data_IF_452850310708
#
_entry.id   IF_452850310708
#
_cell.length_a   1.000
_cell.length_b   1.000
_cell.length_c   1.000
_cell.angle_alpha   90.00
_cell.angle_beta   90.00
_cell.angle_gamma   90.00
#
_symmetry.space_group_name_H-M   'P 1'
#
loop_
_entity.id
_entity.type
_entity.pdbx_description
1 polymer ?
#
# COMPACT_ATOMS: atom_id res chain seq x y z
N UNK A 1 0.94 -17.20 6.78
CA UNK A 1 0.25 -15.99 7.02
C UNK A 1 0.67 -14.76 6.50
N UNK A 2 2.12 -14.39 6.77
CA UNK A 2 2.48 -12.92 6.84
C UNK A 2 2.78 -12.53 5.18
N UNK A 3 3.53 -13.72 4.41
CA UNK A 3 2.98 -13.41 2.90
C UNK A 3 1.79 -12.65 2.43
N UNK A 4 0.67 -13.81 2.62
CA UNK A 4 -1.26 -13.47 2.18
C UNK A 4 -1.04 -12.43 2.81
N UNK A 5 -1.24 -11.89 3.91
CA UNK A 5 -1.63 -10.49 4.13
C UNK A 5 -0.46 -9.29 3.70
N UNK A 6 0.72 -10.13 3.08
CA UNK A 6 1.59 -8.41 2.15
C UNK A 6 1.08 -8.82 0.87
N UNK A 7 0.53 -9.46 0.24
CA UNK A 7 -0.45 -9.57 -1.16
C UNK A 7 -2.01 -9.29 -0.90
N UNK A 8 -2.58 -9.25 0.36
CA UNK A 8 -3.91 -8.90 0.28
C UNK A 8 -3.35 -6.78 0.41
N UNK A 9 -2.83 -6.71 1.49
CA UNK A 9 -1.97 -5.62 1.31
C UNK A 9 -1.95 -4.98 0.00
N UNK A 10 -1.14 -5.26 -0.67
CA UNK A 10 -0.68 -4.75 -2.32
C UNK A 10 -1.59 -4.67 -2.96
N UNK A 11 -2.74 -5.94 -2.90
CA UNK A 11 -4.35 -5.81 -3.69
C UNK A 11 -4.74 -4.49 -3.03
N UNK A 12 -5.30 -4.37 -1.92
CA UNK A 12 -5.85 -3.30 -1.36
C UNK A 12 -5.18 -2.07 -1.95
N UNK A 13 -3.75 -1.62 -2.14
CA UNK A 13 -2.78 -0.57 -2.46
C UNK A 13 -3.14 -0.33 -4.65
N UNK A 14 -3.56 -1.77 -5.12
CA UNK A 14 -4.04 -1.78 -6.38
C UNK A 14 -5.45 -1.37 -6.66
N UNK A 15 -6.28 -1.56 -6.28
CA UNK A 15 -7.68 -1.52 -6.03
C UNK A 15 -7.88 -0.27 -5.39
N UNK A 16 -7.11 1.27 -4.51
CA UNK A 16 -7.35 2.17 -4.50
C UNK A 16 -6.40 2.87 -5.33
N UNK A 17 -5.63 2.72 -5.76
CA UNK A 17 -4.61 3.22 -7.52
C UNK A 17 -5.77 2.84 -8.45
N UNK A 18 -6.07 1.59 -8.79
CA UNK A 18 -7.26 1.58 -10.01
C UNK A 18 -8.41 2.40 -9.95
N UNK A 19 -8.97 2.13 -8.62
CA UNK A 19 -10.69 3.01 -8.30
C UNK A 19 -9.93 4.38 -8.70
N UNK A 20 -8.91 4.90 -8.55
CA UNK A 20 -8.59 6.65 -8.02
C UNK A 20 -8.97 6.68 -10.03
N UNK A 21 -7.73 5.90 -10.29
CA UNK A 21 -7.99 6.11 -11.93
C UNK A 21 -8.97 6.36 -12.58
N UNK A 22 -9.78 4.78 -12.67
CA UNK A 22 -11.41 5.06 -13.29
C UNK A 22 -11.75 6.34 -12.77
N UNK A 23 -12.21 6.46 -11.25
CA UNK A 23 -13.02 7.64 -11.05
C UNK A 23 -12.47 9.34 -11.99
N UNK A 24 -11.00 9.10 -12.10
CA UNK A 24 -10.85 10.61 -12.55
C UNK A 24 -11.42 10.54 -14.34
N UNK A 25 -10.73 9.46 -14.68
CA UNK A 25 -11.36 9.21 -15.97
C UNK A 25 -12.94 9.39 -16.27
N UNK A 26 -13.80 9.28 -15.66
CA UNK A 26 -15.24 9.40 -15.29
C UNK A 26 -15.76 11.24 -15.01
N UNK A 27 -14.96 11.57 -14.49
CA UNK A 27 -14.87 12.83 -15.07
C UNK A 27 -15.14 13.81 -16.09
N UNK A 28 -16.40 14.50 -16.31
CA UNK A 28 -16.71 15.34 -17.67
C UNK A 28 -15.47 15.84 -17.64
N UNK A 29 -15.04 16.53 -19.35
CA UNK A 29 -13.95 17.39 -19.41
C UNK A 29 -14.36 18.68 -19.01
N UNK A 30 -15.77 18.94 -18.93
CA UNK A 30 -16.15 20.53 -18.68
C UNK A 30 -16.24 20.69 -17.19
N UNK A 31 -16.16 19.60 -16.36
CA UNK A 31 -16.18 19.62 -15.15
C UNK A 31 -15.39 20.29 -13.98
N UNK A 32 -15.17 20.98 -13.02
CA UNK A 32 -14.54 21.87 -12.21
C UNK A 32 -13.39 20.95 -11.88
N UNK A 33 -12.45 21.46 -12.20
CA UNK A 33 -10.90 21.12 -11.60
C UNK A 33 -10.76 20.45 -10.20
N UNK A 34 -11.51 21.10 -9.56
CA UNK A 34 -11.76 21.11 -8.13
C UNK A 34 -11.46 19.39 -7.62
N UNK A 35 -13.02 19.13 -8.41
CA UNK A 35 -13.48 17.30 -8.14
C UNK A 35 -12.35 16.63 -8.71
N UNK A 36 -11.61 16.59 -9.33
CA UNK A 36 -10.68 16.01 -9.90
C UNK A 36 -9.22 15.74 -8.97
N UNK A 37 -9.17 16.97 -8.56
CA UNK A 37 -8.12 16.96 -7.26
C UNK A 37 -8.78 16.25 -5.92
N UNK A 38 -9.93 16.33 -5.69
CA UNK A 38 -10.64 15.36 -4.52
C UNK A 38 -10.46 13.65 -4.50
N UNK A 39 -10.82 13.41 -5.85
CA UNK A 39 -10.51 12.06 -6.14
C UNK A 39 -9.13 11.31 -6.43
N UNK A 40 -8.44 12.49 -6.35
CA UNK A 40 -7.14 12.00 -6.40
C UNK A 40 -6.41 11.26 -5.03
N UNK A 41 -7.04 11.71 -4.04
CA UNK A 41 -7.08 11.70 -2.47
C UNK A 41 -7.52 9.98 -2.25
N UNK A 42 -8.34 9.53 -3.28
CA UNK A 42 -8.93 8.41 -2.47
C UNK A 42 -7.93 6.75 -2.28
N UNK A 43 -6.26 7.27 -2.87
CA UNK A 43 -5.74 6.21 -2.50
C UNK A 43 -5.23 6.64 -1.04
N UNK A 44 -5.34 7.86 -0.03
CA UNK A 44 -4.92 8.24 1.38
C UNK A 44 -6.48 7.62 2.19
N UNK A 45 -7.49 7.42 1.59
CA UNK A 45 -8.69 6.79 2.30
C UNK A 45 -8.15 5.66 2.89
N UNK A 46 -7.96 4.95 1.76
CA UNK A 46 -7.14 3.15 1.98
C UNK A 46 -6.59 2.91 2.85
N UNK A 47 -5.84 3.86 3.41
CA UNK A 47 -4.40 3.81 4.25
C UNK A 47 -4.53 3.30 5.53
N UNK A 48 -5.82 3.18 6.39
CA UNK A 48 -6.14 2.68 7.70
C UNK A 48 -5.96 1.39 7.40
N UNK A 49 -6.54 1.15 6.37
CA UNK A 49 -7.04 -0.87 5.62
C UNK A 49 -5.12 -1.18 5.54
N UNK A 50 -4.90 -0.29 4.37
CA UNK A 50 -3.72 -0.99 4.10
C UNK A 50 -2.44 -1.17 5.11
N UNK A 51 -2.63 0.04 5.67
CA UNK A 51 -1.59 0.28 7.02
C UNK A 51 -1.90 -1.15 8.43
N UNK A 52 -3.11 -1.65 8.47
CA UNK A 52 -3.50 -2.55 9.44
C UNK A 52 -3.10 -3.87 9.15
N UNK A 53 -3.55 -4.21 7.86
CA UNK A 53 -3.06 -5.35 7.12
C UNK A 53 -1.76 -5.59 7.38
N UNK A 54 -0.99 -4.86 6.75
CA UNK A 54 0.58 -4.59 6.75
C UNK A 54 0.99 -4.80 8.04
N UNK A 55 0.84 -4.20 9.04
CA UNK A 55 1.59 -3.97 10.16
C UNK A 55 1.32 -5.42 10.45
N UNK A 56 0.32 -6.05 10.61
CA UNK A 56 -0.19 -7.62 11.25
C UNK A 56 0.58 -8.49 10.30
N UNK A 57 0.56 -8.80 9.23
CA UNK A 57 1.70 -9.38 8.37
C UNK A 57 3.22 -8.97 9.02
N UNK A 58 3.98 -7.73 9.42
CA UNK A 58 4.68 -8.03 10.07
C UNK A 58 5.12 -8.46 11.23
N UNK A 59 4.26 -8.03 12.24
CA UNK A 59 4.08 -8.98 13.53
C UNK A 59 4.28 -10.23 13.20
N UNK A 60 3.13 -10.81 12.47
CA UNK A 60 3.47 -12.54 12.27
C UNK A 60 4.95 -12.71 11.93
N UNK A 61 5.17 -12.12 11.02
CA UNK A 61 6.79 -12.82 10.15
C UNK A 61 7.72 -12.18 10.62
N UNK A 62 7.59 -11.27 11.95
CA UNK A 62 8.93 -11.54 12.83
C UNK A 62 8.36 -12.62 13.89
N UNK A 63 7.63 -12.90 14.24
CA UNK A 63 7.31 -13.88 15.58
C UNK A 63 8.13 -15.09 14.71
N UNK A 64 7.06 -15.34 13.05
CA UNK A 64 7.87 -16.19 12.91
C UNK A 64 9.45 -16.60 12.22
N UNK A 65 10.10 -15.49 12.49
CA UNK A 65 11.70 -15.03 11.81
C UNK A 65 12.18 -15.98 12.94
N UNK A 66 11.64 -15.42 14.36
CA UNK A 66 12.52 -15.69 15.66
C UNK A 66 11.68 -17.48 15.52
N UNK A 67 11.07 -18.46 14.97
CA UNK A 67 10.81 -19.60 14.76
C UNK A 67 11.61 -20.49 14.28
N UNK A 68 11.16 -21.50 13.72
CA UNK A 68 11.62 -22.23 13.17
C UNK A 68 12.59 -22.09 11.66
N UNK A 69 13.90 -22.74 11.39
CA UNK A 69 14.73 -22.21 10.61
C UNK A 69 14.33 -22.71 9.26
N UNK A 70 13.34 -23.50 8.94
CA UNK A 70 12.98 -24.05 7.96
C UNK A 70 11.93 -22.88 7.49
N UNK A 71 11.11 -22.24 8.15
CA UNK A 71 10.33 -21.19 7.54
C UNK A 71 10.61 -19.70 7.27
N UNK A 72 12.08 -19.68 8.29
CA UNK A 72 12.54 -18.31 8.28
C UNK A 72 13.26 -17.30 7.20
N UNK A 73 13.16 -18.21 6.01
CA UNK A 73 13.62 -17.39 4.79
C UNK A 73 11.73 -16.91 3.79
N UNK A 74 10.89 -17.46 4.41
CA UNK A 74 9.68 -17.48 3.77
C UNK A 74 9.27 -16.39 4.80
N UNK A 75 9.45 -16.37 5.76
CA UNK A 75 8.92 -15.24 7.16
C UNK A 75 9.82 -13.45 6.78
N UNK A 76 11.04 -14.06 7.01
CA UNK A 76 11.82 -12.60 6.14
C UNK A 76 10.67 -12.20 4.65
N UNK A 77 10.78 -12.75 3.59
CA UNK A 77 9.89 -12.55 2.48
C UNK A 77 8.66 -11.67 2.43
N UNK A 78 7.86 -13.05 3.69
CA UNK A 78 6.97 -11.97 4.36
C UNK A 78 6.77 -10.92 5.18
N UNK A 79 7.72 -10.55 5.77
CA UNK A 79 8.44 -9.02 6.47
C UNK A 79 8.27 -7.78 5.15
N UNK A 80 9.27 -8.06 4.38
CA UNK A 80 10.13 -7.65 3.12
C UNK A 80 8.50 -7.20 2.35
N UNK A 81 7.95 -8.25 2.19
CA UNK A 81 6.42 -7.51 0.91
C UNK A 81 5.38 -6.55 1.92
N UNK A 82 5.43 -6.95 3.46
CA UNK A 82 4.43 -6.05 4.35
C UNK A 82 5.29 -4.75 4.71
N UNK A 83 6.78 -4.80 4.18
CA UNK A 83 6.95 -3.15 4.98
C UNK A 83 7.28 -2.46 3.54
N UNK A 84 7.41 -2.93 2.24
CA UNK A 84 7.35 -2.40 1.00
C UNK A 84 6.26 -1.15 0.77
N UNK A 85 5.20 -1.67 1.18
CA UNK A 85 4.22 -0.38 0.91
C UNK A 85 4.37 0.93 1.76
N UNK A 86 4.49 0.80 2.70
CA UNK A 86 5.27 2.05 3.23
C UNK A 86 6.28 2.95 3.17
N UNK A 87 7.33 2.36 2.72
CA UNK A 87 8.78 2.35 1.94
C UNK A 87 8.21 3.23 0.26
N UNK A 88 7.56 2.54 -0.32
CA UNK A 88 7.03 3.03 -1.41
C UNK A 88 6.20 4.42 -0.79
N UNK A 89 5.27 4.43 -0.33
CA UNK A 89 4.31 5.21 -0.10
C UNK A 89 5.27 6.76 0.75
N UNK A 90 5.97 6.41 1.31
CA UNK A 90 7.05 7.42 2.03
C UNK A 90 8.23 8.13 1.12
N UNK A 91 8.62 6.97 -0.03
CA UNK A 91 9.01 7.33 -1.38
C UNK A 91 8.44 8.45 -2.40
N UNK A 92 6.83 7.96 -2.54
CA UNK A 92 5.83 8.98 -2.96
C UNK A 92 5.77 10.71 -2.59
N UNK A 93 5.89 10.60 -1.08
CA UNK A 93 5.69 11.61 -0.21
C UNK A 93 6.93 12.38 -0.70
N UNK A 94 8.22 11.62 -0.58
CA UNK A 94 9.46 12.56 0.00
C UNK A 94 10.03 12.90 -1.32
N UNK A 95 10.54 12.07 -2.21
CA UNK A 95 10.72 12.26 -3.55
C UNK A 95 10.41 13.71 -4.48
N UNK A 96 9.32 13.68 -4.75
CA UNK A 96 8.21 15.40 -5.47
C UNK A 96 8.96 16.26 -4.57
N UNK A 97 9.53 16.54 -3.60
CA UNK A 97 9.98 17.70 -2.96
C UNK A 97 11.11 17.87 -3.40
N UNK A 98 11.87 16.91 -4.22
CA UNK A 98 13.23 17.18 -3.88
C UNK A 98 13.33 17.09 -5.76
N UNK A 99 12.67 16.84 -6.68
CA UNK A 99 12.27 17.15 -7.96
C UNK A 99 11.50 18.61 -8.37
N UNK A 100 12.39 19.60 -8.56
CA UNK A 100 12.36 20.82 -9.27
C UNK A 100 11.40 20.60 -10.41
#
# INVERSE_FOLDING_TARGET
MSIILGIVGWVLVGLTVLGTYLAIRAIPSDADPSGADIVGFIPFLGLPFIGSVNLAGVVIGLVGAAGKPKTQKLNWLGILLNVSPYVVFMALMIVPMFVK
#
